data_IF_950135510900
#
_entry.id   IF_950135510900
#
_cell.length_a   1.000
_cell.length_b   1.000
_cell.length_c   1.000
_cell.angle_alpha   90.00
_cell.angle_beta   90.00
_cell.angle_gamma   90.00
#
_symmetry.space_group_name_H-M   'P 1'
#
loop_
_entity.id
_entity.type
_entity.pdbx_description
1 polymer ?
#
# COMPACT_ATOMS: atom_id res chain seq x y z
N UNK A 1 -16.72 -4.09 46.10
CA UNK A 1 -15.45 -4.38 46.43
C UNK A 1 -14.76 -5.79 45.22
N UNK A 2 -14.71 -5.20 44.10
CA UNK A 2 -14.54 -6.10 42.76
C UNK A 2 -13.53 -6.90 42.71
N UNK A 3 -13.81 -8.45 42.99
CA UNK A 3 -12.45 -9.67 42.89
C UNK A 3 -11.73 -9.39 42.20
N UNK A 4 -10.45 -9.46 42.23
CA UNK A 4 -9.57 -9.17 41.40
C UNK A 4 -9.74 -10.37 39.97
N UNK A 5 -9.52 -10.66 39.24
CA UNK A 5 -10.05 -11.64 38.55
C UNK A 5 -8.64 -12.47 38.83
N UNK A 6 -9.02 -13.95 38.69
CA UNK A 6 -7.80 -14.78 39.44
C UNK A 6 -6.65 -15.27 38.24
N UNK A 7 -5.58 -15.14 38.70
CA UNK A 7 -4.34 -15.55 37.92
C UNK A 7 -4.58 -16.77 36.45
N UNK A 8 -5.14 -17.42 37.24
CA UNK A 8 -5.59 -18.93 36.17
C UNK A 8 -6.94 -18.28 34.87
N UNK A 9 -7.86 -17.22 35.44
CA UNK A 9 -8.65 -16.86 34.74
C UNK A 9 -8.27 -15.83 33.83
N UNK A 10 -7.32 -14.85 34.36
CA UNK A 10 -6.26 -14.41 33.41
C UNK A 10 -5.72 -15.28 32.11
N UNK A 11 -5.01 -16.13 32.53
CA UNK A 11 -4.19 -16.60 31.48
C UNK A 11 -5.02 -17.76 30.95
N UNK A 12 -5.77 -17.81 31.34
CA UNK A 12 -7.04 -18.45 30.23
C UNK A 12 -7.72 -17.65 29.12
N UNK A 13 -8.09 -16.19 29.41
CA UNK A 13 -8.06 -15.24 28.79
C UNK A 13 -6.90 -15.22 27.82
N UNK A 14 -6.04 -15.21 27.72
CA UNK A 14 -5.00 -15.35 27.31
C UNK A 14 -4.79 -16.28 26.12
N UNK A 15 -4.82 -17.45 26.76
CA UNK A 15 -4.80 -18.63 25.43
C UNK A 15 -5.75 -18.65 24.73
N UNK A 16 -7.19 -18.04 25.45
CA UNK A 16 -8.24 -18.12 24.09
C UNK A 16 -8.21 -16.92 23.53
N UNK A 17 -7.37 -15.85 23.79
CA UNK A 17 -7.47 -14.74 22.43
C UNK A 17 -6.89 -14.68 21.17
N UNK A 18 -7.91 -14.60 19.95
CA UNK A 18 -7.86 -14.78 19.01
C UNK A 18 -6.27 -14.46 18.38
N UNK A 19 -5.43 -15.50 17.58
CA UNK A 19 -3.54 -14.83 17.51
C UNK A 19 -4.05 -13.56 16.56
N UNK A 20 -3.38 -12.94 17.14
CA UNK A 20 -3.16 -11.11 16.36
C UNK A 20 -2.20 -11.49 14.91
N UNK A 21 -1.64 -12.38 14.65
CA UNK A 21 -0.53 -12.56 14.37
C UNK A 21 -0.62 -13.81 13.29
N UNK A 22 -1.85 -13.82 12.19
CA UNK A 22 -1.96 -14.09 10.86
C UNK A 22 -1.23 -13.46 9.76
N UNK A 23 0.23 -14.18 9.62
CA UNK A 23 0.60 -13.77 8.13
C UNK A 23 0.35 -13.69 6.82
N UNK A 24 0.67 -13.27 6.36
CA UNK A 24 0.04 -12.64 4.70
C UNK A 24 0.07 -13.97 3.96
N UNK A 25 -0.56 -14.35 3.34
CA UNK A 25 -0.98 -15.74 2.84
C UNK A 25 0.04 -15.03 1.23
N UNK A 26 0.38 -16.66 0.17
CA UNK A 26 1.12 -16.67 -0.43
C UNK A 26 0.51 -15.57 -1.85
N UNK A 27 -0.93 -16.24 -2.03
CA UNK A 27 -1.85 -15.06 -2.78
C UNK A 27 -1.86 -14.01 -2.54
N UNK A 28 -2.17 -13.81 -1.19
CA UNK A 28 -1.69 -11.70 -0.88
C UNK A 28 -0.35 -11.30 -1.66
N UNK A 29 0.73 -12.17 -1.24
CA UNK A 29 1.97 -11.99 -1.71
C UNK A 29 1.88 -11.81 -3.01
N UNK A 30 1.31 -12.68 -3.65
CA UNK A 30 1.77 -12.38 -5.68
C UNK A 30 0.87 -11.03 -5.99
N UNK A 31 -0.33 -10.83 -5.13
CA UNK A 31 -1.41 -9.81 -5.75
C UNK A 31 -0.67 -8.74 -5.76
N UNK A 32 -0.02 -8.55 -4.30
CA UNK A 32 0.72 -7.24 -3.98
C UNK A 32 2.35 -7.13 -4.97
N UNK A 33 2.74 -7.99 -4.84
CA UNK A 33 3.99 -7.82 -6.00
C UNK A 33 3.21 -7.20 -7.54
N UNK A 34 2.46 -8.14 -7.95
CA UNK A 34 1.69 -7.61 -9.12
C UNK A 34 1.28 -6.44 -9.28
N UNK A 35 0.10 -5.80 -8.03
CA UNK A 35 -0.09 -4.49 -8.09
C UNK A 35 0.75 -3.49 -7.79
N UNK A 36 2.26 -3.33 -7.73
CA UNK A 36 3.31 -2.71 -7.87
C UNK A 36 4.41 -2.62 -9.28
N UNK A 37 4.36 -3.33 -9.49
CA UNK A 37 4.96 -3.96 -11.15
C UNK A 37 3.56 -3.15 -11.85
N UNK A 38 2.40 -3.47 -11.73
CA UNK A 38 1.28 -2.74 -12.41
C UNK A 38 1.15 -1.12 -12.45
N UNK A 39 1.28 -0.81 -11.19
CA UNK A 39 1.44 0.70 -10.91
C UNK A 39 2.84 1.12 -11.43
N UNK A 40 3.46 0.28 -11.57
CA UNK A 40 5.29 0.97 -11.89
C UNK A 40 4.51 1.08 -13.71
N UNK A 41 4.14 -0.05 -14.02
CA UNK A 41 4.13 0.39 -15.90
C UNK A 41 3.23 1.02 -15.86
N UNK A 42 1.88 1.24 -15.72
CA UNK A 42 0.94 2.52 -15.87
C UNK A 42 1.27 3.62 -15.65
N UNK A 43 2.27 3.72 -14.99
CA UNK A 43 2.68 5.36 -14.51
C UNK A 43 3.61 5.90 -15.15
N UNK A 44 5.13 4.89 -16.00
CA UNK A 44 5.75 4.92 -16.58
C UNK A 44 5.26 4.95 -18.00
N UNK A 45 4.52 4.01 -18.82
CA UNK A 45 3.98 4.38 -20.30
C UNK A 45 3.37 5.70 -19.92
N UNK A 46 2.43 6.04 -19.29
CA UNK A 46 1.35 6.97 -18.91
C UNK A 46 2.44 8.67 -19.30
N UNK A 47 3.71 8.47 -18.05
CA UNK A 47 4.40 9.83 -18.14
C UNK A 47 5.46 9.55 -19.74
N UNK A 48 5.61 8.62 -20.33
CA UNK A 48 6.55 8.85 -21.76
C UNK A 48 5.36 9.15 -23.25
N UNK A 49 4.93 9.04 -22.61
CA UNK A 49 3.44 9.50 -23.86
C UNK A 49 2.42 10.03 -23.36
N UNK A 50 2.46 11.07 -24.79
CA UNK A 50 1.12 12.11 -24.29
C UNK A 50 -0.23 11.67 -23.82
N UNK A 51 -1.03 11.49 -22.99
CA UNK A 51 -2.05 11.07 -22.97
C UNK A 51 -3.07 12.44 -22.54
N UNK A 52 -4.57 12.26 -23.30
CA UNK A 52 -5.46 13.14 -22.94
C UNK A 52 -5.60 13.26 -21.30
N UNK A 53 -5.47 14.54 -21.46
CA UNK A 53 -5.92 14.72 -19.65
C UNK A 53 -7.16 14.16 -18.67
N UNK A 54 -8.14 13.60 -18.88
CA UNK A 54 -9.10 12.83 -18.71
C UNK A 54 -8.27 11.75 -18.27
N UNK A 55 -7.34 10.65 -19.81
CA UNK A 55 -6.86 9.63 -18.89
C UNK A 55 -5.63 9.80 -18.30
N UNK A 56 -5.18 10.92 -18.03
CA UNK A 56 -4.06 10.52 -16.94
C UNK A 56 -4.64 10.94 -16.16
N UNK A 57 -6.23 11.75 -15.38
CA UNK A 57 -6.93 11.96 -14.35
C UNK A 57 -7.04 10.48 -13.87
N UNK A 58 -7.87 9.54 -14.94
CA UNK A 58 -7.94 7.87 -14.35
C UNK A 58 -6.92 7.73 -13.98
N UNK A 59 -5.74 7.44 -14.81
CA UNK A 59 -4.35 6.68 -14.31
C UNK A 59 -4.32 6.94 -12.67
N UNK A 60 -4.39 8.52 -12.81
CA UNK A 60 -4.12 8.78 -10.97
C UNK A 60 -4.92 8.41 -10.30
N UNK A 61 -6.22 8.55 -10.22
CA UNK A 61 -7.53 8.22 -9.62
C UNK A 61 -7.28 6.55 -9.53
N UNK A 62 -6.91 5.79 -10.22
CA UNK A 62 -6.76 4.36 -10.33
C UNK A 62 -5.28 3.92 -9.86
N UNK A 63 -4.44 4.92 -9.65
CA UNK A 63 -2.81 4.22 -8.93
C UNK A 63 -2.97 5.04 -7.14
N UNK A 64 -4.06 6.18 -7.00
CA UNK A 64 -4.69 6.21 -5.73
C UNK A 64 -6.10 5.59 -4.89
N UNK A 65 -6.77 4.57 -5.51
CA UNK A 65 -7.36 3.77 -5.17
C UNK A 65 -6.90 2.59 -5.02
N UNK A 66 -5.68 2.06 -5.78
CA UNK A 66 -5.02 0.63 -5.82
C UNK A 66 -4.11 1.04 -4.36
N UNK A 67 -3.49 1.88 -3.69
CA UNK A 67 -2.70 2.66 -2.65
C UNK A 67 -3.94 1.98 -1.49
N UNK A 68 -5.12 2.96 -2.20
CA UNK A 68 -6.23 2.94 -0.37
C UNK A 68 -6.56 1.55 -0.22
N UNK A 69 -6.81 0.57 -1.36
CA UNK A 69 -7.42 -0.75 -1.30
C UNK A 69 -6.05 -1.30 -0.07
N UNK A 70 -5.46 -1.40 -1.01
CA UNK A 70 -4.36 -1.97 -0.10
C UNK A 70 -4.51 -1.82 2.09
N UNK A 71 -4.36 -0.84 1.96
CA UNK A 71 -4.72 -0.70 3.35
C UNK A 71 -6.15 -0.17 4.01
N UNK A 72 -6.92 -0.55 3.03
CA UNK A 72 -8.52 -0.93 3.59
C UNK A 72 -8.33 -2.55 3.59
N UNK A 73 -7.61 -3.36 2.73
CA UNK A 73 -7.73 -4.86 2.93
C UNK A 73 -6.92 -5.13 4.19
N UNK A 74 -5.77 -4.21 4.38
CA UNK A 74 -5.03 -4.81 5.76
C UNK A 74 -5.46 -4.52 7.09
N UNK A 75 -6.43 -3.38 7.27
CA UNK A 75 -7.23 -2.66 8.31
C UNK A 75 -8.63 -3.84 8.36
N UNK A 76 -9.15 -3.87 7.64
CA UNK A 76 -10.51 -4.77 7.71
C UNK A 76 -10.66 -6.57 7.71
N UNK A 77 -9.03 -6.81 7.49
CA UNK A 77 -8.41 -8.16 8.08
C UNK A 77 -8.80 -9.02 9.11
N UNK A 78 -10.20 -9.66 9.18
CA UNK A 78 -9.46 -10.55 11.16
C UNK A 78 -8.52 -11.17 11.37
N UNK A 79 -8.40 -10.76 12.33
CA UNK A 79 -6.94 -11.28 13.18
C UNK A 79 -5.30 -10.80 12.60
N UNK A 80 -5.42 -9.75 12.24
CA UNK A 80 -4.46 -9.03 11.47
C UNK A 80 -4.12 -7.96 12.60
N UNK A 81 -2.98 -7.56 12.94
CA UNK A 81 -1.93 -6.89 13.76
C UNK A 81 -3.03 -5.29 13.72
N UNK A 82 -2.72 -4.55 14.38
CA UNK A 82 -2.39 -2.86 13.91
C UNK A 82 -1.35 -2.59 13.45
N UNK A 83 -1.69 -1.47 12.73
CA UNK A 83 -0.52 -1.04 11.74
C UNK A 83 0.36 -0.46 13.26
N UNK A 84 1.75 -0.56 12.47
CA UNK A 84 2.67 0.18 13.06
C UNK A 84 2.74 1.48 12.93
N UNK A 85 3.44 2.58 13.67
CA UNK A 85 4.03 3.64 13.29
C UNK A 85 4.66 4.16 11.89
N UNK A 86 5.87 3.08 11.77
CA UNK A 86 6.32 2.82 10.77
C UNK A 86 5.53 2.60 9.17
N UNK A 87 4.56 1.75 9.54
CA UNK A 87 3.52 1.20 8.96
C UNK A 87 2.49 2.47 7.88
N UNK A 88 2.02 3.36 9.04
CA UNK A 88 1.41 4.52 8.70
C UNK A 88 1.90 5.48 7.91
N UNK A 89 3.57 5.86 8.61
CA UNK A 89 4.19 6.52 7.91
C UNK A 89 4.65 6.51 6.35
N UNK A 90 4.93 4.94 6.35
CA UNK A 90 4.86 4.80 4.45
C UNK A 90 3.81 4.62 3.63
N UNK A 91 2.52 4.17 4.27
CA UNK A 91 1.37 4.22 3.66
C UNK A 91 1.16 6.15 3.47
N UNK A 92 1.42 6.99 4.16
CA UNK A 92 0.82 8.18 3.84
C UNK A 92 1.56 8.69 3.41
N UNK A 93 3.20 8.11 3.21
CA UNK A 93 3.99 8.83 1.73
C UNK A 93 3.58 8.31 0.57
N UNK A 94 2.79 6.66 0.46
CA UNK A 94 2.04 6.68 -1.00
C UNK A 94 1.34 7.48 -1.49
N UNK A 95 0.28 8.14 -1.46
CA UNK A 95 -0.39 9.12 -2.14
C UNK A 95 0.58 10.39 -2.32
N UNK A 96 1.33 10.87 -1.58
CA UNK A 96 2.43 11.94 -1.59
C UNK A 96 2.84 12.09 -2.95
N UNK A 97 3.56 10.61 -3.04
CA UNK A 97 4.23 10.16 -4.36
C UNK A 97 3.88 9.94 -5.74
N UNK A 98 2.91 9.74 -5.58
CA UNK A 98 1.56 9.82 -6.78
C UNK A 98 1.99 11.37 -7.43
N UNK A 99 2.14 12.44 -6.66
CA UNK A 99 2.12 13.69 -7.31
C UNK A 99 3.42 13.44 -7.98
N UNK A 100 4.21 13.19 -8.21
CA UNK A 100 5.77 12.96 -8.82
C UNK A 100 5.15 12.68 -10.39
N UNK A 101 5.01 11.58 -10.83
CA UNK A 101 4.56 11.31 -11.84
C UNK A 101 3.09 11.96 -12.63
N UNK A 102 2.69 12.31 -11.76
CA UNK A 102 1.61 13.02 -12.03
C UNK A 102 1.72 14.96 -12.22
N UNK A 103 2.70 15.67 -12.16
CA UNK A 103 2.68 16.54 -12.53
C UNK A 103 3.11 16.25 -14.22
N UNK A 104 3.78 15.16 -14.84
CA UNK A 104 4.44 14.90 -16.01
C UNK A 104 3.01 14.77 -16.97
N UNK A 105 1.83 13.50 -16.12
CA UNK A 105 1.13 13.18 -16.91
C UNK A 105 0.13 13.94 -16.96
N UNK A 106 -0.19 15.31 -16.48
CA UNK A 106 -1.57 16.32 -16.32
C UNK A 106 -1.06 17.64 -17.16
N UNK A 107 0.43 17.91 -17.29
CA UNK A 107 1.14 18.95 -18.18
C UNK A 107 1.37 19.03 -19.11
N UNK A 108 1.50 17.95 -20.00
CA UNK A 108 1.30 17.15 -21.35
C UNK A 108 2.98 17.52 -21.39
N UNK A 109 3.03 17.32 -20.57
CA UNK A 109 4.85 17.20 -20.53
C UNK A 109 5.71 16.04 -20.64
N UNK A 110 5.20 15.37 -21.81
CA UNK A 110 6.05 13.72 -21.58
C UNK A 110 7.73 14.33 -21.11
N UNK A 111 8.41 13.12 -20.22
CA UNK A 111 9.42 13.31 -19.49
C UNK A 111 10.11 11.83 -20.62
N UNK A 112 11.37 12.12 -20.90
CA UNK A 112 12.18 11.58 -21.21
C UNK A 112 12.06 9.67 -20.59
N UNK A 113 12.75 8.89 -21.45
CA UNK A 113 12.35 7.75 -20.45
C UNK A 113 13.28 7.17 -19.44
N UNK A 114 14.05 8.05 -19.10
CA UNK A 114 14.87 7.74 -18.00
C UNK A 114 13.75 8.41 -16.57
N UNK A 115 13.92 9.69 -17.08
CA UNK A 115 12.98 10.76 -16.06
C UNK A 115 11.32 9.79 -16.00
N UNK A 116 10.86 9.54 -16.66
CA UNK A 116 9.66 8.91 -16.74
C UNK A 116 9.53 7.22 -15.78
N UNK A 117 10.67 6.90 -15.63
CA UNK A 117 10.90 5.54 -14.92
C UNK A 117 11.06 5.85 -13.69
N UNK A 118 12.31 6.78 -13.52
CA UNK A 118 12.49 7.27 -11.77
C UNK A 118 11.05 7.97 -11.48
N UNK A 119 10.52 8.54 -12.36
CA UNK A 119 8.88 9.00 -11.38
C UNK A 119 8.13 8.13 -10.91
N UNK A 120 8.21 6.84 -12.02
CA UNK A 120 7.03 6.10 -11.91
C UNK A 120 7.70 4.74 -10.74
N UNK A 121 8.73 4.71 -10.47
CA UNK A 121 9.52 3.94 -9.42
C UNK A 121 9.27 4.21 -8.02
N UNK A 122 9.11 5.64 -7.96
CA UNK A 122 8.97 6.44 -6.40
C UNK A 122 7.29 5.32 -6.27
N UNK A 123 6.55 6.10 -6.55
CA UNK A 123 5.10 5.51 -5.82
C UNK A 123 5.21 3.98 -5.49
N UNK A 124 5.64 3.45 -6.86
CA UNK A 124 5.25 1.81 -6.49
C UNK A 124 6.33 1.20 -5.67
N UNK A 125 7.38 1.77 -5.41
CA UNK A 125 8.69 1.33 -4.43
C UNK A 125 7.83 1.84 -3.15
N UNK A 126 7.58 2.63 -2.63
CA UNK A 126 7.18 3.04 -1.36
C UNK A 126 5.87 2.31 -1.15
N UNK A 127 4.86 1.74 -2.06
CA UNK A 127 3.61 0.43 -2.46
C UNK A 127 4.64 -0.84 -1.47
N UNK A 128 5.72 -0.88 -2.31
CA UNK A 128 6.00 -2.17 -1.87
C UNK A 128 6.98 -2.29 -0.78
N UNK A 129 7.40 -1.17 -0.15
CA UNK A 129 8.04 -1.39 1.01
C UNK A 129 6.86 -1.23 2.61
N UNK A 130 5.75 -0.97 1.64
CA UNK A 130 4.88 -1.16 2.84
C UNK A 130 4.13 -2.49 2.59
N UNK A 131 3.89 -2.82 1.88
CA UNK A 131 3.41 -4.40 1.42
C UNK A 131 4.88 -5.29 2.20
N UNK A 132 5.86 -5.20 2.21
CA UNK A 132 7.01 -6.06 2.89
C UNK A 132 6.46 -5.90 4.04
N UNK A 133 6.40 -4.59 4.16
CA UNK A 133 6.61 -4.34 6.12
C UNK A 133 5.10 -5.13 6.98
N UNK A 134 4.12 -5.30 5.79
CA UNK A 134 2.69 -5.76 6.66
C UNK A 134 3.05 -7.14 6.07
N UNK A 135 3.91 -8.04 5.43
CA UNK A 135 4.41 -9.01 5.40
C UNK A 135 5.72 -10.14 6.28
N UNK A 136 6.47 -9.21 6.64
CA UNK A 136 7.50 -9.72 7.25
C UNK A 136 6.73 -9.85 8.77
N UNK A 137 5.74 -9.86 9.26
CA UNK A 137 5.25 -10.36 10.51
C UNK A 137 4.30 -11.30 10.46
#
# INVERSE_FOLDING_TARGET
MGQEPDAAEQLRVIDEAPALAKAGSPGERALGVLSAVALFAVLAVSSVNRVPVLLGCAVLAGALALVLRWRWFHLRAPGRRPHTRAEEAVFLFAPVTLAIPGLKVLWDNPADTTAAFVSAAVPAVVLAVYLVLRWRR
#
